data_IF_849140937994
#
_entry.id   IF_849140937994
#
_cell.length_a   1.000
_cell.length_b   1.000
_cell.length_c   1.000
_cell.angle_alpha   90.00
_cell.angle_beta   90.00
_cell.angle_gamma   90.00
#
_symmetry.space_group_name_H-M   'P 1'
#
loop_
_entity.id
_entity.type
_entity.pdbx_description
1 polymer ?
#
# COMPACT_ATOMS: atom_id res chain seq x y z
N UNK A 1 -0.63 10.00 -21.74
CA UNK A 1 -1.72 9.26 -21.40
C UNK A 1 -1.21 9.24 -19.57
N UNK A 2 -2.17 8.84 -18.68
CA UNK A 2 -2.53 9.13 -17.43
C UNK A 2 -1.96 7.02 -17.14
N UNK A 3 -1.09 7.00 -16.44
CA UNK A 3 -0.79 4.96 -16.47
C UNK A 3 -1.73 5.10 -14.89
N UNK A 4 -2.03 4.10 -14.78
CA UNK A 4 -2.56 3.40 -13.31
C UNK A 4 -2.49 3.83 -12.25
N UNK A 5 -0.99 4.23 -11.87
CA UNK A 5 -0.22 4.36 -10.80
C UNK A 5 -0.80 6.26 -11.03
N UNK A 6 -0.62 6.36 -11.57
CA UNK A 6 -0.81 8.54 -11.52
C UNK A 6 -2.83 8.19 -11.13
N UNK A 7 -3.32 7.45 -11.70
CA UNK A 7 -4.73 7.42 -11.69
C UNK A 7 -4.81 6.65 -10.12
N UNK A 8 -4.08 5.79 -9.47
CA UNK A 8 -3.95 5.90 -8.14
C UNK A 8 -3.63 6.89 -6.93
N UNK A 9 -2.37 7.51 -7.31
CA UNK A 9 -1.93 8.74 -6.50
C UNK A 9 -2.98 9.80 -6.70
N UNK A 10 -3.83 9.92 -7.78
CA UNK A 10 -4.39 11.64 -7.66
C UNK A 10 -5.55 11.08 -7.20
N UNK A 11 -6.50 9.82 -6.44
CA UNK A 11 -7.27 9.30 -6.08
C UNK A 11 -7.20 8.83 -4.74
N UNK A 12 -6.41 9.22 -4.41
CA UNK A 12 -5.99 8.01 -3.30
C UNK A 12 -6.84 8.39 -1.86
N UNK A 13 -7.21 7.99 -1.23
CA UNK A 13 -8.08 8.10 -0.02
C UNK A 13 -7.84 7.74 1.39
N UNK A 14 -8.62 8.04 2.58
CA UNK A 14 -8.41 6.98 3.81
C UNK A 14 -9.73 7.42 4.33
N UNK A 15 -9.64 6.71 5.53
CA UNK A 15 -10.40 6.80 6.56
C UNK A 15 -9.83 6.64 7.99
N UNK A 16 -10.49 6.62 9.62
CA UNK A 16 -9.62 6.87 10.22
C UNK A 16 -9.83 5.77 10.71
N UNK A 17 -10.37 4.57 10.62
CA UNK A 17 -10.76 3.14 10.32
C UNK A 17 -9.16 2.37 10.07
N UNK A 18 -8.58 3.33 8.40
CA UNK A 18 -7.76 2.79 7.99
C UNK A 18 -6.57 2.99 8.44
N UNK A 19 -6.36 4.41 8.71
CA UNK A 19 -5.11 4.42 10.27
C UNK A 19 -4.50 3.04 11.25
N UNK A 20 -6.05 3.18 11.81
CA UNK A 20 -5.82 2.15 12.88
C UNK A 20 -5.13 0.82 12.53
N UNK A 21 -6.08 0.56 11.39
CA UNK A 21 -5.47 -0.91 10.55
C UNK A 21 -4.68 -1.02 10.02
N UNK A 22 -3.56 0.10 9.65
CA UNK A 22 -2.07 0.17 8.93
C UNK A 22 -1.37 -0.12 10.52
N UNK A 23 -1.42 0.87 11.70
CA UNK A 23 -0.65 0.60 12.01
C UNK A 23 -0.89 -0.49 13.48
N UNK A 24 -1.55 -1.14 13.35
CA UNK A 24 -1.69 -2.54 13.89
C UNK A 24 -1.15 -3.36 12.76
N UNK A 25 -1.00 -3.57 11.75
CA UNK A 25 -1.09 -4.26 11.09
C UNK A 25 0.78 -4.24 10.56
N UNK A 26 0.93 -3.03 10.37
CA UNK A 26 2.87 -2.42 10.79
C UNK A 26 3.41 -2.60 11.89
N UNK A 27 2.51 -3.26 13.23
CA UNK A 27 3.08 -3.06 14.96
C UNK A 27 3.75 -1.71 14.96
N UNK A 28 3.03 -0.44 14.25
CA UNK A 28 3.80 0.76 14.42
C UNK A 28 2.96 2.16 14.86
N UNK A 29 3.11 3.28 15.59
CA UNK A 29 2.41 4.21 15.99
C UNK A 29 2.25 5.48 15.28
N UNK A 30 1.97 5.38 13.42
CA UNK A 30 2.00 6.59 13.25
C UNK A 30 1.38 7.19 13.26
N UNK A 31 1.79 8.73 12.74
CA UNK A 31 0.60 9.81 12.45
C UNK A 31 -0.25 9.76 11.05
N UNK A 32 -0.80 9.50 10.96
CA UNK A 32 -1.73 9.94 9.72
C UNK A 32 -1.60 10.59 8.53
N UNK A 33 -0.43 11.86 8.85
CA UNK A 33 0.43 12.17 7.65
C UNK A 33 1.55 11.48 7.35
N UNK A 34 1.86 10.93 8.87
CA UNK A 34 3.47 9.75 8.35
C UNK A 34 2.96 8.57 7.05
N UNK A 35 1.88 7.96 7.78
CA UNK A 35 1.16 6.97 7.03
C UNK A 35 1.07 7.46 5.04
N UNK A 36 0.20 8.52 5.02
CA UNK A 36 0.13 9.43 3.61
C UNK A 36 1.45 8.96 2.52
N UNK A 37 2.33 10.18 3.47
CA UNK A 37 3.49 10.23 3.30
C UNK A 37 4.34 9.03 2.66
N UNK A 38 4.33 8.15 3.83
CA UNK A 38 5.03 6.87 3.09
C UNK A 38 4.31 6.27 2.23
N UNK A 39 2.77 5.99 2.08
CA UNK A 39 2.46 5.22 0.86
C UNK A 39 2.26 5.96 -0.18
N UNK A 40 1.92 7.13 -0.04
CA UNK A 40 2.50 7.80 -1.25
C UNK A 40 4.13 7.58 -1.82
N UNK A 41 4.69 8.06 -1.31
CA UNK A 41 5.90 7.59 -1.62
C UNK A 41 6.53 6.43 -2.04
N UNK A 42 5.89 5.19 -1.58
CA UNK A 42 5.93 3.79 -1.41
C UNK A 42 5.25 3.39 -3.32
N UNK A 43 3.76 4.40 -3.31
CA UNK A 43 3.33 3.69 -4.35
C UNK A 43 3.80 4.44 -5.92
N UNK A 44 4.59 5.48 -5.64
CA UNK A 44 5.04 6.13 -6.57
C UNK A 44 6.53 6.07 -6.94
N UNK A 45 7.24 5.34 -6.08
CA UNK A 45 8.64 4.25 -6.38
C UNK A 45 8.22 3.13 -6.60
N UNK A 46 7.04 2.67 -6.63
CA UNK A 46 7.01 1.17 -7.47
C UNK A 46 6.45 1.00 -8.54
N UNK A 47 7.04 -0.05 -9.19
CA UNK A 47 7.10 -0.10 -10.97
C UNK A 47 5.87 -0.93 -11.40
N UNK A 48 5.14 -0.41 -12.32
CA UNK A 48 3.39 -1.03 -12.95
C UNK A 48 3.90 -2.86 -13.22
N UNK A 49 5.07 -3.38 -12.76
CA UNK A 49 4.71 -5.03 -12.89
C UNK A 49 4.49 -5.52 -11.60
N UNK A 50 4.41 -4.36 -10.61
CA UNK A 50 4.00 -5.31 -9.24
C UNK A 50 3.00 -4.31 -8.55
N UNK A 51 2.31 -3.80 -9.38
CA UNK A 51 0.56 -3.42 -9.83
C UNK A 51 -0.45 -4.69 -10.44
N UNK A 52 -1.06 -5.09 -9.20
CA UNK A 52 -1.73 -6.35 -9.56
C UNK A 52 -3.69 -5.79 -9.53
N UNK A 53 -4.76 -6.04 -10.24
CA UNK A 53 -5.83 -5.74 -9.94
C UNK A 53 -6.18 -7.64 -9.86
N UNK A 54 -6.76 -7.66 -9.08
CA UNK A 54 -7.37 -9.15 -8.44
C UNK A 54 -9.11 -8.45 -7.78
N UNK A 55 -9.97 -9.05 -8.80
CA UNK A 55 -11.86 -8.49 -8.96
C UNK A 55 -11.59 -7.18 -7.96
N UNK A 56 -12.17 -6.23 -6.57
CA UNK A 56 -12.13 -5.23 -6.42
C UNK A 56 -11.57 -4.62 -5.63
N UNK A 57 -9.84 -5.19 -6.09
CA UNK A 57 -8.66 -4.70 -5.47
C UNK A 57 -7.72 -4.17 -6.28
N UNK A 58 -7.06 -3.04 -6.10
CA UNK A 58 -5.20 -3.15 -6.42
C UNK A 58 -4.73 -3.69 -5.67
N UNK A 59 -3.55 -4.57 -5.77
CA UNK A 59 -2.51 -4.97 -4.95
C UNK A 59 -1.13 -4.61 -5.63
N UNK A 60 -0.32 -3.81 -4.54
CA UNK A 60 0.85 -2.74 -5.12
C UNK A 60 1.73 -3.10 -4.04
N UNK A 61 3.08 -4.12 -4.49
CA UNK A 61 4.14 -4.77 -3.35
C UNK A 61 5.37 -3.61 -3.85
N UNK A 62 5.98 -3.07 -2.72
CA UNK A 62 6.85 -2.56 -2.52
C UNK A 62 7.57 -2.88 -1.98
N UNK A 63 8.32 -3.97 -2.73
CA UNK A 63 9.57 -4.64 -1.93
C UNK A 63 10.99 -3.74 -1.43
N UNK A 64 10.88 -2.94 -1.40
CA UNK A 64 11.74 -1.96 -0.73
C UNK A 64 11.39 -1.98 0.49
N UNK A 65 10.34 -1.34 0.91
CA UNK A 65 9.48 -0.80 2.05
C UNK A 65 8.97 -2.72 2.55
N UNK A 66 9.11 -3.77 2.09
CA UNK A 66 8.72 -4.53 2.13
C UNK A 66 7.53 -4.92 2.72
N UNK A 67 6.56 -4.38 1.90
CA UNK A 67 5.16 -3.67 2.18
C UNK A 67 4.06 -3.80 1.00
N UNK A 68 2.83 -4.70 1.28
CA UNK A 68 1.89 -4.72 0.14
C UNK A 68 0.63 -3.59 0.36
N UNK A 69 0.62 -3.11 -0.30
CA UNK A 69 -0.47 -1.82 -0.04
C UNK A 69 -1.76 -2.39 -1.06
N UNK A 70 -3.12 -2.46 0.20
CA UNK A 70 -3.95 -2.80 -0.93
C UNK A 70 -5.27 -1.68 -1.16
N UNK A 71 -5.51 -1.28 -2.06
CA UNK A 71 -6.67 -0.14 -2.78
C UNK A 71 -8.12 -0.89 -3.35
N UNK A 72 -8.50 0.29 -2.70
CA UNK A 72 -10.13 -0.42 -3.60
C UNK A 72 -9.95 0.37 -5.07
N UNK A 73 -10.51 -0.74 -5.94
CA UNK A 73 -10.45 -0.49 -7.43
C UNK A 73 -11.37 0.87 -7.91
N UNK A 74 -12.90 1.02 -7.48
CA UNK A 74 -13.86 2.02 -7.35
C UNK A 74 -13.31 3.56 -6.93
N UNK A 75 -13.45 3.26 -5.47
CA UNK A 75 -12.91 4.39 -4.34
C UNK A 75 -11.71 4.93 -4.38
N UNK A 76 -10.82 4.18 -4.79
CA UNK A 76 -9.19 4.20 -4.66
C UNK A 76 -8.60 4.82 -3.31
N UNK A 77 -9.81 3.82 -2.22
CA UNK A 77 -9.17 4.03 -1.07
C UNK A 77 -8.45 3.17 -0.60
N UNK A 78 -7.95 3.19 0.65
CA UNK A 78 -6.77 2.10 1.08
C UNK A 78 -7.40 1.33 1.97
N UNK A 79 -7.41 0.01 1.72
CA UNK A 79 -7.91 -0.99 2.29
C UNK A 79 -7.26 -1.57 3.79
N UNK A 80 -5.81 -1.60 3.31
CA UNK A 80 -5.03 -2.43 4.27
C UNK A 80 -3.39 -1.98 3.81
N UNK A 81 -2.78 -2.30 4.55
CA UNK A 81 -0.98 -2.34 4.38
C UNK A 81 -0.35 -4.02 5.04
N UNK A 82 -0.03 -4.39 4.85
CA UNK A 82 0.64 -5.79 5.00
C UNK A 82 2.22 -6.08 4.96
N UNK A 83 3.03 -6.44 6.33
CA UNK A 83 4.36 -7.05 5.60
C UNK A 83 4.50 -7.46 4.88
N UNK A 84 5.26 -7.81 3.67
CA UNK A 84 5.91 -8.87 3.44
C UNK A 84 6.75 -9.64 4.27
N UNK A 85 6.38 -10.59 4.41
CA UNK A 85 7.63 -11.34 4.93
C UNK A 85 8.22 -11.95 4.33
N UNK A 86 10.13 -11.78 4.28
CA UNK A 86 10.86 -12.23 3.81
C UNK A 86 10.61 -13.93 3.79
N UNK A 87 10.39 -14.27 2.70
CA UNK A 87 10.57 -16.12 2.54
C UNK A 87 11.76 -16.84 3.26
N UNK A 88 10.90 -17.12 4.87
CA UNK A 88 12.33 -17.82 5.56
C UNK A 88 13.39 -17.83 5.08
N UNK A 89 14.50 -16.94 6.17
CA UNK A 89 15.90 -17.33 6.01
C UNK A 89 15.68 -18.55 6.69
N UNK A 90 16.33 -19.87 5.78
CA UNK A 90 16.80 -20.90 6.49
C UNK A 90 17.88 -20.04 7.56
N UNK A 91 17.23 -20.76 9.02
CA UNK A 91 18.62 -20.72 10.36
C UNK A 91 20.25 -21.05 9.59
N UNK A 92 21.10 -20.60 9.52
CA UNK A 92 22.37 -20.72 9.36
C UNK A 92 22.40 -22.00 10.27
#
# INVERSE_FOLDING_TARGET
MNTLQDTILKNLCYTELVYGRINKKLHTQLTNLAIETMLFASIKETEMPFFEKIGKNFYIINSKNNIKITVNANTYRVITVDKIQPKFEPKN
#
